data_IF_358425124277
#
_entry.id   IF_358425124277
#
_cell.length_a   1.000
_cell.length_b   1.000
_cell.length_c   1.000
_cell.angle_alpha   90.00
_cell.angle_beta   90.00
_cell.angle_gamma   90.00
#
_symmetry.space_group_name_H-M   'P 1'
#
loop_
_entity.id
_entity.type
_entity.pdbx_description
1 polymer ?
#
# COMPACT_ATOMS: atom_id res chain seq x y z
N UNK A 1 20.66 -0.87 18.36
CA UNK A 1 19.97 -2.12 17.65
C UNK A 1 20.95 -3.42 17.64
N UNK A 2 21.43 -4.12 18.51
CA UNK A 2 22.20 -5.15 17.62
C UNK A 2 21.67 -6.09 17.24
N UNK A 3 22.65 -6.48 16.35
CA UNK A 3 21.91 -7.40 15.06
C UNK A 3 21.51 -8.43 15.51
N UNK A 4 20.71 -9.17 14.75
CA UNK A 4 19.61 -10.64 15.26
C UNK A 4 20.98 -11.40 15.93
N UNK A 5 21.76 -11.84 15.05
CA UNK A 5 22.96 -12.48 14.97
C UNK A 5 23.89 -12.40 16.52
N UNK A 6 23.99 -11.59 16.59
CA UNK A 6 24.70 -10.81 18.17
C UNK A 6 23.80 -10.83 19.28
N UNK A 7 22.01 -10.16 19.21
CA UNK A 7 21.49 -10.95 20.49
C UNK A 7 20.99 -12.08 20.21
N UNK A 8 21.24 -12.99 19.15
CA UNK A 8 20.78 -14.52 19.26
C UNK A 8 21.68 -15.21 20.06
N UNK A 9 23.11 -14.94 19.83
CA UNK A 9 24.47 -14.98 20.23
C UNK A 9 24.33 -15.07 22.22
N UNK A 10 24.38 -13.46 22.34
CA UNK A 10 23.62 -12.99 23.52
C UNK A 10 22.84 -13.74 24.71
N UNK A 11 21.63 -13.79 23.89
CA UNK A 11 20.47 -14.74 24.54
C UNK A 11 21.17 -15.93 24.49
N UNK A 12 21.64 -16.50 24.12
CA UNK A 12 22.13 -18.12 23.94
C UNK A 12 22.44 -18.34 25.31
N UNK A 13 23.87 -17.08 25.33
CA UNK A 13 24.60 -17.15 26.64
C UNK A 13 23.98 -17.12 27.69
N UNK A 14 22.97 -16.37 27.62
CA UNK A 14 22.04 -15.87 29.25
C UNK A 14 21.16 -16.68 29.09
N UNK A 15 20.23 -17.67 28.49
CA UNK A 15 19.43 -18.50 28.69
C UNK A 15 18.18 -17.60 28.08
N UNK A 16 18.49 -16.21 28.12
CA UNK A 16 17.23 -15.36 27.36
C UNK A 16 16.83 -15.47 26.29
N UNK A 17 17.15 -16.03 24.94
CA UNK A 17 17.00 -16.77 24.15
C UNK A 17 15.45 -17.03 23.45
N UNK A 18 14.77 -17.27 24.54
CA UNK A 18 13.92 -18.63 24.44
C UNK A 18 12.63 -17.83 24.55
N UNK A 19 12.10 -16.81 25.01
CA UNK A 19 10.53 -16.66 25.55
C UNK A 19 9.98 -15.92 24.31
N UNK A 20 10.67 -15.29 24.00
CA UNK A 20 10.09 -14.03 22.84
C UNK A 20 9.97 -14.69 21.43
N UNK A 21 10.82 -15.49 21.19
CA UNK A 21 11.27 -16.67 19.61
C UNK A 21 10.02 -18.04 19.95
N UNK A 22 10.19 -18.40 21.50
CA UNK A 22 9.22 -19.51 21.73
C UNK A 22 7.64 -18.97 21.38
N UNK A 23 7.58 -17.81 22.09
CA UNK A 23 5.98 -17.52 22.22
C UNK A 23 5.33 -17.29 20.83
N UNK A 24 6.27 -16.60 20.10
CA UNK A 24 5.76 -16.61 18.56
C UNK A 24 5.52 -17.35 17.47
N UNK A 25 6.35 -18.77 17.78
CA UNK A 25 6.76 -19.75 17.00
C UNK A 25 5.66 -21.19 17.55
N UNK A 26 5.57 -21.12 18.96
CA UNK A 26 4.79 -22.23 19.89
C UNK A 26 3.51 -22.47 19.05
N UNK A 27 2.83 -23.79 18.77
CA UNK A 27 1.43 -24.05 18.43
C UNK A 27 0.58 -23.60 19.57
N UNK A 28 0.49 -23.49 20.58
CA UNK A 28 -0.23 -23.34 21.81
C UNK A 28 0.47 -22.26 23.07
N UNK A 29 0.45 -20.91 22.53
CA UNK A 29 1.01 -20.26 23.91
C UNK A 29 0.50 -20.05 25.22
N UNK A 30 -0.86 -20.93 25.36
CA UNK A 30 -1.05 -21.37 26.67
C UNK A 30 -0.33 -22.15 27.57
N UNK A 31 0.72 -23.42 26.76
CA UNK A 31 1.63 -24.19 27.49
C UNK A 31 2.92 -23.36 27.81
N UNK A 32 2.93 -21.96 27.34
CA UNK A 32 4.05 -21.23 28.05
C UNK A 32 4.20 -20.40 29.29
N UNK A 33 2.96 -20.58 29.85
CA UNK A 33 2.51 -19.67 31.38
C UNK A 33 1.55 -20.90 32.02
N UNK A 34 1.62 -20.80 32.82
CA UNK A 34 0.83 -21.12 34.61
C UNK A 34 -0.27 -20.85 34.72
N UNK A 35 -0.39 -19.94 34.16
CA UNK A 35 -1.86 -18.75 34.48
C UNK A 35 -2.33 -17.77 33.33
N UNK A 36 -3.26 -17.75 33.35
CA UNK A 36 -4.27 -16.63 32.65
C UNK A 36 -4.22 -15.48 32.64
N UNK A 37 -4.04 -14.30 31.47
CA UNK A 37 -4.00 -13.11 31.39
C UNK A 37 -5.75 -12.61 31.17
N UNK A 38 -6.13 -11.54 32.28
CA UNK A 38 -7.05 -10.41 31.80
C UNK A 38 -6.61 -9.60 31.04
N UNK A 39 -5.59 -8.85 31.11
CA UNK A 39 -4.94 -7.86 29.86
C UNK A 39 -3.57 -8.08 29.56
N UNK A 40 -3.44 -7.81 28.30
CA UNK A 40 -2.12 -7.85 27.69
C UNK A 40 -1.81 -6.54 27.04
N UNK A 41 -1.24 -5.71 26.99
CA UNK A 41 -0.55 -4.91 26.74
C UNK A 41 1.00 -5.07 26.29
N UNK A 42 1.28 -4.37 24.94
CA UNK A 42 2.76 -4.78 24.65
C UNK A 42 3.48 -3.48 23.43
N UNK A 43 4.48 -3.60 23.48
CA UNK A 43 5.23 -2.85 22.21
C UNK A 43 6.03 -4.03 21.87
N UNK A 44 5.47 -4.90 20.59
CA UNK A 44 6.27 -6.01 20.27
C UNK A 44 7.33 -5.85 19.43
N UNK A 45 8.43 -6.14 18.85
CA UNK A 45 9.29 -6.06 18.12
C UNK A 45 8.69 -5.73 16.87
N UNK A 46 8.99 -4.75 16.02
CA UNK A 46 8.83 -4.70 14.52
C UNK A 46 8.77 -5.56 13.65
N UNK A 47 10.48 -6.06 13.47
CA UNK A 47 11.12 -6.42 12.38
C UNK A 47 11.66 -7.51 12.78
N UNK A 48 12.94 -8.27 12.39
CA UNK A 48 13.89 -9.23 11.99
C UNK A 48 14.60 -7.84 11.63
N UNK A 49 15.85 -7.78 12.47
CA UNK A 49 17.43 -7.62 11.33
C UNK A 49 18.04 -8.13 10.54
N UNK A 50 17.93 -8.35 9.10
CA UNK A 50 18.35 -9.10 8.57
C UNK A 50 19.88 -8.77 8.63
N UNK A 51 20.87 -7.96 9.19
CA UNK A 51 22.31 -7.83 8.85
C UNK A 51 22.73 -7.20 8.03
N UNK A 52 22.26 -6.07 7.43
CA UNK A 52 22.34 -4.96 5.91
C UNK A 52 22.36 -5.80 4.98
N UNK A 53 21.90 -6.78 4.01
CA UNK A 53 22.52 -7.83 3.34
C UNK A 53 21.28 -7.39 1.83
N UNK A 54 20.66 -6.53 2.41
CA UNK A 54 19.60 -5.98 1.33
C UNK A 54 17.99 -6.61 1.29
N UNK A 55 17.82 -8.00 2.30
CA UNK A 55 16.44 -8.40 2.09
C UNK A 55 15.95 -7.65 3.14
N UNK A 56 14.50 -7.36 2.59
CA UNK A 56 13.39 -6.57 2.82
C UNK A 56 13.14 -7.35 4.53
N UNK A 57 13.31 -6.48 4.93
CA UNK A 57 13.21 -7.29 6.70
C UNK A 57 11.79 -7.24 7.08
N UNK A 58 11.75 -8.74 7.20
CA UNK A 58 10.26 -9.66 7.96
C UNK A 58 9.58 -8.73 9.19
N UNK A 59 8.43 -8.20 8.63
CA UNK A 59 7.25 -7.86 9.97
C UNK A 59 7.48 -9.39 11.26
N UNK A 60 7.72 -8.34 12.38
CA UNK A 60 7.39 -9.71 13.02
C UNK A 60 6.05 -9.61 14.28
N UNK A 61 6.08 -8.33 14.30
CA UNK A 61 4.85 -7.99 15.45
C UNK A 61 3.14 -8.31 15.38
N UNK A 62 3.08 -8.68 14.05
CA UNK A 62 1.81 -9.80 13.97
C UNK A 62 1.71 -10.84 14.50
N UNK A 63 3.42 -11.77 15.04
CA UNK A 63 2.91 -12.74 15.45
C UNK A 63 2.64 -12.72 16.71
N UNK A 64 3.50 -11.52 17.38
CA UNK A 64 3.16 -11.35 19.03
C UNK A 64 1.52 -10.84 18.98
N UNK A 65 0.75 -10.38 17.87
CA UNK A 65 -0.85 -10.02 18.07
C UNK A 65 -1.41 -11.55 18.33
N UNK A 66 -1.20 -12.16 17.36
CA UNK A 66 -1.90 -13.67 16.83
C UNK A 66 -1.97 -14.52 18.21
N UNK A 67 -0.72 -14.78 18.76
CA UNK A 67 -0.20 -15.55 19.73
C UNK A 67 -1.11 -14.71 21.30
N UNK A 68 -1.20 -13.41 21.35
CA UNK A 68 -1.39 -12.89 22.65
C UNK A 68 -3.05 -12.89 22.08
N UNK A 69 -4.08 -13.63 21.23
CA UNK A 69 -5.14 -13.46 21.01
C UNK A 69 -5.27 -14.97 21.48
N UNK A 70 -4.48 -16.05 21.40
CA UNK A 70 -5.02 -17.22 21.28
C UNK A 70 -4.56 -17.57 22.81
N UNK A 71 -4.08 -16.63 23.38
CA UNK A 71 -3.99 -16.37 25.13
C UNK A 71 -5.56 -16.03 25.56
N UNK A 72 -6.71 -15.55 24.53
CA UNK A 72 -7.65 -15.22 25.15
C UNK A 72 -7.64 -14.02 26.08
N UNK A 73 -6.65 -13.19 26.71
CA UNK A 73 -7.34 -12.21 27.58
C UNK A 73 -8.81 -11.60 27.22
N UNK A 74 -8.72 -10.96 28.18
CA UNK A 74 -10.08 -10.10 28.36
C UNK A 74 -9.82 -8.69 27.86
N UNK A 75 -8.96 -8.27 27.65
CA UNK A 75 -8.09 -7.08 27.23
C UNK A 75 -6.98 -7.35 26.49
N UNK A 76 -6.95 -6.84 25.30
CA UNK A 76 -5.46 -6.68 24.64
C UNK A 76 -5.26 -5.11 24.08
N UNK A 77 -4.18 -4.58 24.44
CA UNK A 77 -3.95 -3.59 23.26
C UNK A 77 -2.24 -3.68 23.23
N UNK A 78 -1.92 -3.36 21.41
CA UNK A 78 -0.53 -3.53 21.41
C UNK A 78 -0.21 -2.40 20.22
N UNK A 79 0.32 -1.65 20.19
CA UNK A 79 1.38 -0.55 19.75
C UNK A 79 2.20 -1.20 18.34
N UNK A 80 1.95 -0.92 17.30
CA UNK A 80 1.96 -1.47 15.99
C UNK A 80 1.89 -0.77 15.00
N UNK A 81 3.36 -0.95 14.08
CA UNK A 81 3.06 -0.82 12.37
C UNK A 81 2.13 -0.36 11.62
N UNK A 82 1.37 0.94 11.22
CA UNK A 82 0.11 0.68 10.71
C UNK A 82 0.15 -0.10 8.98
N UNK A 83 1.16 -0.62 8.47
CA UNK A 83 1.78 -0.94 7.12
C UNK A 83 0.88 -1.93 6.78
N UNK A 84 0.22 -2.56 7.70
CA UNK A 84 -0.80 -3.80 7.77
C UNK A 84 -2.06 -3.89 6.99
N UNK A 85 -2.56 -2.05 7.16
CA UNK A 85 -3.71 -1.52 6.62
C UNK A 85 -4.19 -1.77 5.38
N UNK A 86 -2.88 -1.76 4.37
CA UNK A 86 -3.10 -1.95 3.13
C UNK A 86 -2.14 -2.34 2.22
N UNK A 87 -0.55 -2.95 3.15
CA UNK A 87 0.75 -3.56 2.34
C UNK A 87 1.20 -5.00 3.66
N UNK A 88 2.76 -4.58 3.32
CA UNK A 88 3.23 -5.48 3.61
C UNK A 88 3.27 -6.94 3.38
N UNK A 89 4.98 -7.15 2.85
CA UNK A 89 5.00 -8.49 2.68
C UNK A 89 4.65 -9.64 3.82
N UNK A 90 3.70 -10.56 3.57
CA UNK A 90 3.29 -11.46 4.44
C UNK A 90 2.45 -11.14 5.75
N UNK A 91 1.70 -9.96 5.52
CA UNK A 91 0.73 -9.35 6.00
C UNK A 91 -0.82 -10.22 5.83
N UNK A 92 -0.96 -10.19 4.27
CA UNK A 92 -1.91 -10.34 3.82
C UNK A 92 -3.37 -11.55 4.93
N UNK A 93 -2.93 -12.59 5.69
CA UNK A 93 -3.82 -12.65 6.62
C UNK A 93 -3.94 -12.25 7.87
N UNK A 94 -2.43 -11.82 8.55
CA UNK A 94 -3.17 -10.75 9.32
C UNK A 94 -3.74 -9.85 8.93
N UNK A 95 -3.82 -9.10 8.32
CA UNK A 95 -4.92 -7.73 7.51
C UNK A 95 -5.99 -8.74 8.03
N UNK A 96 -6.61 -9.67 6.89
CA UNK A 96 -7.58 -10.31 6.72
C UNK A 96 -8.17 -10.53 8.34
N UNK A 97 -7.43 -10.97 9.14
CA UNK A 97 -7.70 -11.04 10.03
C UNK A 97 -8.09 -10.10 11.32
N UNK A 98 -7.44 -8.82 11.03
CA UNK A 98 -7.71 -7.77 12.09
C UNK A 98 -9.03 -7.04 11.47
N UNK A 99 -8.99 -6.75 10.02
CA UNK A 99 -10.00 -6.16 9.62
C UNK A 99 -11.43 -7.17 9.60
N UNK A 100 -11.61 -8.11 9.92
CA UNK A 100 -12.93 -9.17 9.86
C UNK A 100 -12.90 -9.55 11.57
N UNK A 101 -12.23 -8.88 12.75
CA UNK A 101 -12.53 -9.28 14.28
C UNK A 101 -12.90 -8.07 14.46
N UNK A 102 -14.30 -8.22 14.90
CA UNK A 102 -15.58 -7.43 15.49
C UNK A 102 -15.12 -7.21 17.00
N UNK A 103 -14.17 -7.89 17.78
CA UNK A 103 -14.21 -7.10 18.85
C UNK A 103 -12.86 -6.28 18.89
N UNK A 104 -12.37 -5.86 17.96
CA UNK A 104 -11.59 -4.21 17.77
C UNK A 104 -12.22 -3.24 18.67
N UNK A 105 -12.84 -2.60 19.16
CA UNK A 105 -13.51 -1.44 20.13
C UNK A 105 -12.99 -0.43 19.08
N UNK A 106 -11.58 0.05 19.27
CA UNK A 106 -11.09 1.15 19.51
C UNK A 106 -9.63 0.59 18.75
N UNK A 107 -9.38 1.55 17.48
CA UNK A 107 -8.38 1.89 16.70
C UNK A 107 -8.02 3.38 16.64
N UNK A 108 -6.42 3.70 16.99
CA UNK A 108 -6.10 4.57 17.15
C UNK A 108 -4.80 4.82 16.42
N UNK A 109 -5.17 5.86 15.02
CA UNK A 109 -3.85 5.81 13.79
C UNK A 109 -3.48 6.84 14.20
N UNK A 110 -2.01 6.96 13.92
CA UNK A 110 -0.76 7.80 13.85
C UNK A 110 -0.29 8.10 12.47
N UNK A 111 -0.72 8.75 11.71
CA UNK A 111 0.06 9.11 10.10
C UNK A 111 1.39 9.17 10.13
N UNK A 112 2.12 10.30 11.29
CA UNK A 112 3.15 10.26 11.23
C UNK A 112 3.80 9.49 12.95
N UNK A 113 4.76 8.39 12.98
CA UNK A 113 4.99 8.09 13.88
C UNK A 113 5.85 8.91 15.27
N UNK A 114 6.13 10.23 14.64
CA UNK A 114 6.91 11.17 15.32
C UNK A 114 5.85 11.86 15.98
N UNK A 115 4.30 12.02 15.80
CA UNK A 115 3.12 12.36 16.66
C UNK A 115 2.81 10.80 17.70
N UNK A 116 3.52 10.46 17.88
CA UNK A 116 3.40 9.14 19.15
C UNK A 116 4.72 9.03 19.81
N UNK A 117 5.57 8.94 19.03
CA UNK A 117 7.02 8.82 19.20
C UNK A 117 8.47 9.50 19.01
N UNK A 118 8.40 10.84 19.78
CA UNK A 118 9.38 11.78 19.22
C UNK A 118 11.07 11.43 19.09
N UNK A 119 11.28 11.63 17.29
CA UNK A 119 12.29 11.25 17.04
C UNK A 119 12.50 9.81 16.16
N UNK A 120 11.20 8.98 16.53
CA UNK A 120 11.27 7.61 15.74
C UNK A 120 10.36 8.03 14.27
N UNK A 121 11.36 7.57 13.35
CA UNK A 121 10.77 7.44 11.92
C UNK A 121 10.27 5.93 11.55
N UNK A 122 8.85 5.62 11.40
CA UNK A 122 8.74 4.25 10.57
C UNK A 122 7.61 4.82 9.70
N UNK A 123 8.07 3.97 8.73
CA UNK A 123 7.75 3.78 7.66
C UNK A 123 6.11 3.21 7.33
N UNK A 124 4.60 4.37 7.14
CA UNK A 124 3.64 4.23 6.99
C UNK A 124 3.03 4.76 8.65
N UNK A 125 3.51 5.50 9.28
CA UNK A 125 2.86 5.50 10.95
C UNK A 125 2.84 4.00 11.89
N UNK A 126 1.88 4.57 12.85
CA UNK A 126 1.67 3.56 13.89
C UNK A 126 0.23 3.44 14.35
N UNK A 127 -0.40 2.54 14.55
CA UNK A 127 -1.50 2.38 15.12
C UNK A 127 -1.23 2.01 16.77
N UNK A 128 -2.06 2.01 17.26
CA UNK A 128 -2.80 0.85 18.65
C UNK A 128 -4.33 0.61 18.75
N UNK A 129 -4.42 -0.66 18.90
CA UNK A 129 -5.77 -1.15 18.75
C UNK A 129 -6.64 -1.40 20.77
N UNK A 130 -7.50 -1.42 20.84
CA UNK A 130 -8.11 -2.15 21.52
C UNK A 130 -9.30 -3.23 21.09
N UNK A 131 -8.70 -4.68 21.96
CA UNK A 131 -9.62 -5.81 21.67
C UNK A 131 -9.83 -6.17 22.94
N UNK A 132 -10.90 -6.29 22.70
CA UNK A 132 -11.99 -6.96 23.69
C UNK A 132 -12.70 -8.12 23.39
N UNK A 133 -12.50 -9.28 24.58
CA UNK A 133 -12.84 -10.78 23.89
C UNK A 133 -14.49 -10.45 23.63
N UNK A 134 -14.95 -10.43 24.27
CA UNK A 134 -16.55 -9.78 24.89
C UNK A 134 -17.43 -8.75 24.08
N UNK A 135 -16.44 -8.16 22.98
CA UNK A 135 -17.15 -7.11 22.07
C UNK A 135 -17.47 -7.79 20.70
N UNK A 136 -18.77 -7.14 20.46
CA UNK A 136 -18.79 -7.01 19.37
C UNK A 136 -20.08 -6.17 18.61
N UNK A 137 -19.01 -5.77 17.49
CA UNK A 137 -19.71 -4.23 17.45
C UNK A 137 -18.27 -3.74 16.28
N UNK A 138 -19.16 -2.68 16.17
CA UNK A 138 -18.18 -1.00 15.31
C UNK A 138 -17.20 -0.98 16.04
N UNK A 139 -15.63 -0.22 15.78
CA UNK A 139 -14.90 0.02 15.71
C UNK A 139 -14.89 1.50 16.05
N UNK A 140 -14.55 2.05 16.64
CA UNK A 140 -14.21 3.61 17.32
C UNK A 140 -12.86 3.63 16.89
N UNK A 141 -12.65 4.18 15.39
CA UNK A 141 -11.60 4.50 15.15
C UNK A 141 -11.29 6.12 15.51
N UNK A 142 -10.37 6.02 15.34
CA UNK A 142 -9.08 7.67 15.52
C UNK A 142 -8.29 7.83 14.77
N UNK A 143 -7.93 9.02 14.15
CA UNK A 143 -7.00 9.55 13.28
C UNK A 143 -6.30 10.40 13.63
N UNK A 144 -4.89 10.20 13.63
CA UNK A 144 -4.32 11.36 14.21
C UNK A 144 -3.25 11.66 12.94
N UNK A 145 -3.59 13.01 12.38
CA UNK A 145 -3.05 13.53 11.49
C UNK A 145 -2.47 15.26 12.02
N UNK A 146 -1.40 15.34 11.30
CA UNK A 146 -0.97 16.99 11.81
C UNK A 146 -1.65 17.63 12.83
N UNK A 147 -1.09 17.13 14.15
CA UNK A 147 -2.01 17.66 15.45
C UNK A 147 -3.76 17.25 15.57
N UNK A 148 -4.43 17.09 14.10
CA UNK A 148 -5.20 16.92 14.20
C UNK A 148 -6.26 15.85 14.77
N UNK A 149 -7.44 15.49 15.23
CA UNK A 149 -7.84 14.14 15.12
C UNK A 149 -9.27 14.02 15.01
N UNK A 150 -9.65 13.49 14.04
CA UNK A 150 -10.80 12.74 13.60
C UNK A 150 -10.79 11.43 13.79
N UNK A 151 -12.27 11.36 14.56
CA UNK A 151 -12.85 10.41 14.87
C UNK A 151 -13.96 9.16 13.95
N UNK A 152 -14.23 8.14 13.79
CA UNK A 152 -15.16 7.40 12.96
C UNK A 152 -15.44 6.26 13.70
N UNK A 153 -17.07 6.33 13.81
CA UNK A 153 -17.33 4.79 14.30
C UNK A 153 -17.67 4.08 12.75
N UNK A 154 -17.01 2.77 12.42
CA UNK A 154 -16.96 1.87 11.61
C UNK A 154 -17.05 0.46 11.18
N UNK A 155 -17.12 -0.52 10.60
CA UNK A 155 -17.09 -1.52 10.22
C UNK A 155 -15.53 -1.79 10.01
N UNK A 156 -14.20 -2.48 10.07
CA UNK A 156 -12.70 -2.55 9.35
C UNK A 156 -12.88 -2.98 8.15
N UNK A 157 -13.96 -4.14 8.05
CA UNK A 157 -13.78 -4.70 6.92
C UNK A 157 -15.05 -4.24 5.61
N UNK A 158 -15.18 -3.26 5.65
CA UNK A 158 -16.16 -2.42 4.69
C UNK A 158 -15.06 -2.42 3.29
N UNK A 159 -14.29 -2.95 3.34
CA UNK A 159 -13.15 -3.20 2.18
C UNK A 159 -12.09 -4.32 2.68
N UNK A 160 -11.13 -4.46 1.49
CA UNK A 160 -10.27 -5.51 1.65
C UNK A 160 -9.28 -5.09 2.47
N UNK A 161 -9.11 -3.96 2.38
CA UNK A 161 -7.99 -2.89 3.12
C UNK A 161 -8.80 -1.67 4.03
N UNK A 162 -7.71 -1.37 4.81
CA UNK A 162 -8.16 -0.37 5.63
C UNK A 162 -8.04 1.23 4.74
N UNK A 163 -9.27 1.92 5.28
CA UNK A 163 -9.30 2.94 4.15
C UNK A 163 -9.09 3.94 5.65
N UNK A 164 -7.55 4.91 5.50
CA UNK A 164 -6.63 5.35 6.84
C UNK A 164 -7.93 7.20 7.12
N UNK A 165 -7.92 7.52 6.20
CA UNK A 165 -8.50 8.82 6.31
C UNK A 165 -10.41 8.84 6.10
N UNK A 166 -10.76 9.20 7.29
CA UNK A 166 -12.35 9.11 7.55
C UNK A 166 -12.77 10.39 6.14
N UNK A 167 -12.25 11.42 5.34
CA UNK A 167 -12.73 11.98 4.19
C UNK A 167 -12.45 11.27 3.06
N UNK A 168 -11.55 10.24 3.26
CA UNK A 168 -11.32 9.45 2.06
C UNK A 168 -12.27 8.64 1.70
N UNK A 169 -12.92 7.90 2.89
CA UNK A 169 -13.90 6.78 3.34
C UNK A 169 -15.08 7.20 2.59
N UNK A 170 -15.86 8.28 2.91
CA UNK A 170 -16.52 9.24 2.06
C UNK A 170 -17.02 9.35 0.38
N UNK A 171 -15.87 9.41 0.61
CA UNK A 171 -15.65 9.83 -1.28
C UNK A 171 -15.74 8.30 -1.94
N UNK A 172 -14.84 7.65 -1.54
CA UNK A 172 -14.75 6.05 -1.84
C UNK A 172 -16.09 5.49 -1.79
N UNK A 173 -16.72 5.95 -0.90
CA UNK A 173 -18.18 5.09 -1.05
C UNK A 173 -18.93 5.60 -1.92
N UNK A 174 -19.50 6.86 -2.62
CA UNK A 174 -20.06 7.75 -3.13
C UNK A 174 -19.14 6.70 -4.60
N UNK A 175 -18.08 6.72 -5.12
CA UNK A 175 -17.39 6.02 -6.23
C UNK A 175 -17.65 4.88 -6.20
N UNK A 176 -17.19 4.12 -5.45
CA UNK A 176 -18.12 2.65 -5.50
C UNK A 176 -19.41 2.07 -5.51
N UNK A 177 -20.48 3.22 -5.52
CA UNK A 177 -22.20 2.68 -4.99
C UNK A 177 -22.45 2.57 -6.69
N UNK A 178 -21.60 3.44 -7.32
CA UNK A 178 -21.95 3.53 -8.68
C UNK A 178 -21.54 2.15 -9.54
N UNK A 179 -20.52 1.37 -8.50
CA UNK A 179 -20.67 -0.15 -9.25
C UNK A 179 -19.97 -0.28 -10.85
N UNK A 180 -18.87 0.88 -11.08
CA UNK A 180 -18.40 1.15 -12.31
C UNK A 180 -16.77 0.24 -12.55
N UNK A 181 -16.53 -0.30 -13.24
CA UNK A 181 -15.25 -1.48 -13.80
C UNK A 181 -14.08 -0.24 -13.43
N UNK A 182 -13.03 -0.95 -12.49
CA UNK A 182 -12.51 0.06 -12.12
C UNK A 182 -11.21 -0.43 -12.96
N UNK A 183 -10.07 0.43 -13.36
CA UNK A 183 -8.67 0.28 -14.21
C UNK A 183 -7.62 -0.59 -13.80
N UNK A 184 -8.04 -1.64 -12.91
CA UNK A 184 -7.29 -2.31 -12.34
C UNK A 184 -7.35 -3.52 -13.34
N UNK A 185 -8.64 -3.41 -13.96
CA UNK A 185 -8.65 -4.35 -15.23
C UNK A 185 -7.47 -4.65 -16.28
N UNK A 186 -7.24 -2.75 -16.48
CA UNK A 186 -6.87 -2.33 -17.75
C UNK A 186 -5.21 -2.12 -17.12
N UNK A 187 -5.04 -2.58 -15.75
CA UNK A 187 -3.62 -1.58 -15.42
C UNK A 187 -2.67 -3.25 -15.46
N UNK A 188 -1.59 -3.61 -15.84
CA UNK A 188 -0.55 -4.76 -16.31
C UNK A 188 -0.22 -5.42 -14.84
N UNK A 189 0.14 -6.16 -14.83
CA UNK A 189 1.14 -7.05 -14.01
C UNK A 189 2.50 -6.49 -13.85
N UNK A 190 2.88 -6.86 -13.01
CA UNK A 190 4.66 -6.58 -12.46
C UNK A 190 5.27 -7.69 -14.03
N UNK A 191 6.09 -6.92 -15.18
CA UNK A 191 6.60 -7.16 -16.09
C UNK A 191 5.86 -8.03 -17.28
N UNK A 192 4.96 -6.18 -18.06
CA UNK A 192 4.36 -6.68 -18.85
C UNK A 192 4.73 -7.17 -20.36
N UNK A 193 6.15 -7.70 -20.46
CA UNK A 193 6.48 -8.05 -21.15
C UNK A 193 7.62 -9.27 -21.15
N UNK A 194 7.58 -9.79 -19.68
CA UNK A 194 8.47 -10.45 -19.26
C UNK A 194 9.37 -10.33 -18.93
N UNK A 195 10.39 -9.00 -18.97
CA UNK A 195 11.51 -8.61 -18.65
C UNK A 195 11.85 -8.39 -17.53
N UNK A 196 13.23 -8.63 -16.96
CA UNK A 196 13.60 -8.02 -16.00
C UNK A 196 14.20 -6.71 -16.19
N UNK A 197 14.42 -6.08 -14.51
CA UNK A 197 15.42 -4.58 -14.55
C UNK A 197 16.82 -5.11 -15.19
N UNK A 198 17.33 -5.89 -14.93
CA UNK A 198 18.79 -6.11 -15.04
C UNK A 198 18.85 -6.77 -16.61
N UNK A 199 17.78 -6.98 -17.61
CA UNK A 199 17.84 -6.98 -19.01
C UNK A 199 18.57 -5.47 -19.44
N UNK A 200 19.34 -6.05 -20.39
CA UNK A 200 20.72 -5.40 -21.36
C UNK A 200 20.09 -5.33 -22.67
N UNK A 201 19.73 -4.41 -23.63
CA UNK A 201 19.65 -3.83 -24.41
C UNK A 201 20.53 -4.66 -25.54
N UNK A 202 19.77 -5.20 -26.85
CA UNK A 202 20.94 -5.52 -27.76
C UNK A 202 21.35 -4.73 -29.05
N UNK A 203 22.41 -4.93 -29.81
CA UNK A 203 22.87 -4.02 -30.45
C UNK A 203 21.86 -4.16 -31.54
N UNK A 204 20.90 -5.18 -31.64
CA UNK A 204 19.87 -4.89 -33.21
C UNK A 204 18.83 -5.32 -32.24
N UNK A 205 17.79 -4.95 -32.93
CA UNK A 205 16.28 -5.47 -32.73
C UNK A 205 15.13 -5.10 -33.69
N UNK A 206 13.74 -5.07 -33.38
CA UNK A 206 12.86 -4.73 -34.65
C UNK A 206 12.10 -3.89 -33.20
N UNK A 207 12.16 -3.88 -31.79
CA UNK A 207 11.85 -3.34 -30.94
C UNK A 207 12.75 -2.45 -30.20
N UNK A 208 11.85 -1.42 -29.31
CA UNK A 208 12.59 -0.24 -28.69
C UNK A 208 11.99 -0.90 -27.25
N UNK A 209 13.02 -0.37 -26.54
CA UNK A 209 13.29 -1.23 -25.14
C UNK A 209 13.33 0.07 -23.93
N UNK A 210 12.47 0.41 -23.67
CA UNK A 210 12.48 1.32 -21.99
C UNK A 210 13.26 0.80 -21.13
N UNK A 211 13.81 1.15 -20.22
CA UNK A 211 14.89 0.39 -19.13
C UNK A 211 15.22 1.48 -18.29
N UNK A 212 15.85 0.79 -17.08
CA UNK A 212 16.08 2.04 -15.86
C UNK A 212 17.40 2.78 -16.21
N UNK A 213 18.05 2.59 -17.23
CA UNK A 213 19.10 3.80 -17.85
C UNK A 213 18.66 4.13 -19.18
N UNK A 214 17.59 4.13 -20.04
CA UNK A 214 17.32 4.65 -21.12
C UNK A 214 16.40 3.65 -22.24
N UNK A 215 16.92 3.74 -23.14
CA UNK A 215 16.08 2.66 -23.75
C UNK A 215 17.16 2.16 -25.02
N UNK A 216 16.94 1.49 -26.18
CA UNK A 216 18.08 0.38 -26.76
C UNK A 216 17.03 -0.49 -27.42
N UNK A 217 17.67 -1.12 -28.72
CA UNK A 217 17.53 -2.29 -29.56
C UNK A 217 16.63 -3.54 -28.48
N UNK A 218 15.84 -4.35 -29.17
CA UNK A 218 15.29 -5.58 -28.42
C UNK A 218 14.90 -6.37 -29.56
N UNK A 219 15.18 -7.58 -29.57
CA UNK A 219 14.44 -8.41 -30.46
C UNK A 219 13.05 -9.21 -30.28
N UNK A 220 12.39 -9.38 -31.27
CA UNK A 220 10.61 -9.45 -30.89
C UNK A 220 10.65 -10.57 -30.93
N UNK A 221 11.10 -11.14 -31.28
CA UNK A 221 11.24 -13.31 -31.13
C UNK A 221 11.26 -13.66 -29.67
N UNK A 222 12.26 -12.54 -28.91
CA UNK A 222 12.38 -12.99 -27.84
C UNK A 222 11.38 -12.32 -26.14
N UNK A 223 10.24 -11.76 -27.11
CA UNK A 223 9.32 -11.41 -26.33
C UNK A 223 8.14 -12.38 -26.60
N UNK A 224 7.94 -13.31 -24.98
CA UNK A 224 6.92 -14.23 -24.83
C UNK A 224 5.62 -13.86 -24.17
N UNK A 225 5.44 -12.65 -23.25
CA UNK A 225 4.72 -12.32 -22.74
C UNK A 225 4.10 -11.26 -23.09
N UNK A 226 2.83 -10.51 -23.60
CA UNK A 226 2.71 -9.46 -23.49
C UNK A 226 2.76 -8.56 -24.99
N UNK A 227 2.33 -10.29 -26.10
CA UNK A 227 3.33 -9.51 -27.65
C UNK A 227 1.32 -8.87 -28.04
N UNK A 228 0.55 -8.91 -27.70
CA UNK A 228 -0.77 -8.16 -27.92
C UNK A 228 -0.48 -6.97 -28.00
N UNK A 229 0.08 -6.10 -27.08
CA UNK A 229 0.95 -5.07 -26.70
C UNK A 229 1.26 -4.49 -27.19
N UNK A 230 2.30 -5.14 -27.99
CA UNK A 230 3.45 -4.37 -28.97
C UNK A 230 3.12 -3.33 -30.01
N UNK A 231 2.32 -3.93 -30.41
CA UNK A 231 1.32 -2.22 -31.90
C UNK A 231 0.43 -1.94 -30.98
N UNK A 232 0.29 -1.62 -29.91
CA UNK A 232 -0.93 -0.82 -29.09
C UNK A 232 -0.12 0.67 -28.68
N UNK A 233 -0.49 1.75 -28.42
CA UNK A 233 -0.39 3.12 -27.92
C UNK A 233 -0.23 2.73 -26.19
N UNK A 234 0.58 2.39 -25.62
CA UNK A 234 0.25 2.49 -24.13
C UNK A 234 1.12 3.40 -22.84
N UNK A 235 0.58 3.19 -22.35
CA UNK A 235 0.58 4.39 -20.77
C UNK A 235 1.79 3.50 -20.02
N UNK A 236 3.05 4.16 -19.76
CA UNK A 236 3.75 3.44 -18.96
C UNK A 236 3.99 4.51 -17.58
N UNK A 237 3.78 4.08 -16.67
CA UNK A 237 3.93 4.38 -14.90
C UNK A 237 5.27 3.92 -14.53
N UNK A 238 6.08 4.10 -13.90
CA UNK A 238 7.29 3.77 -13.11
C UNK A 238 6.31 2.60 -11.77
N UNK A 239 6.78 1.71 -11.61
CA UNK A 239 6.51 0.32 -10.52
C UNK A 239 6.78 1.55 -9.19
N UNK A 240 7.68 1.99 -8.87
CA UNK A 240 8.27 2.51 -8.03
C UNK A 240 7.55 4.30 -7.62
N UNK A 241 6.49 4.14 -6.61
CA UNK A 241 5.67 5.49 -6.26
C UNK A 241 7.36 6.75 -6.09
N UNK A 242 6.55 8.18 -6.21
CA UNK A 242 7.46 9.39 -6.06
C UNK A 242 7.95 9.15 -4.32
N UNK A 243 7.01 8.51 -3.62
CA UNK A 243 7.17 8.56 -2.32
C UNK A 243 7.79 7.84 -1.38
N UNK A 244 8.25 7.99 -0.29
CA UNK A 244 9.35 7.06 0.50
C UNK A 244 8.33 6.39 1.50
N UNK A 245 8.01 5.22 0.89
CA UNK A 245 7.11 3.86 1.92
C UNK A 245 5.53 4.48 1.93
N UNK A 246 5.45 5.78 1.20
CA UNK A 246 3.79 5.92 1.33
C UNK A 246 3.64 7.49 2.19
N UNK A 247 4.72 7.94 2.59
CA UNK A 247 4.51 9.16 3.40
C UNK A 247 4.47 10.74 2.19
N UNK A 248 3.79 11.47 2.97
CA UNK A 248 3.78 12.67 2.31
C UNK A 248 5.30 13.01 2.04
N UNK A 249 5.26 14.47 1.38
CA UNK A 249 6.27 15.01 1.40
C UNK A 249 6.67 16.28 2.20
N UNK A 250 7.48 16.81 2.58
CA UNK A 250 7.54 18.08 3.33
C UNK A 250 6.57 18.86 3.69
N UNK A 251 5.63 19.42 1.99
CA UNK A 251 4.65 20.14 2.46
C UNK A 251 3.24 19.24 2.70
N UNK A 252 3.68 18.18 3.65
CA UNK A 252 2.09 17.19 3.76
C UNK A 252 1.59 16.70 2.22
N UNK A 253 1.96 16.92 1.30
CA UNK A 253 1.14 16.25 -0.06
C UNK A 253 1.51 15.01 -0.62
N UNK A 254 0.98 14.19 -1.56
CA UNK A 254 1.45 13.61 -2.18
C UNK A 254 1.36 13.54 -3.56
N UNK A 255 2.47 13.47 -4.80
CA UNK A 255 2.52 13.10 -5.58
C UNK A 255 2.19 11.44 -6.46
N UNK A 256 2.15 10.60 -6.12
CA UNK A 256 1.81 9.43 -6.03
C UNK A 256 2.74 8.58 -7.43
N UNK A 257 2.23 8.93 -8.15
CA UNK A 257 2.91 8.76 -9.82
C UNK A 257 3.97 9.14 -9.91
N UNK A 258 5.10 8.84 -10.15
CA UNK A 258 6.36 9.53 -10.59
C UNK A 258 6.84 9.71 -12.18
N UNK A 259 7.10 8.90 -12.77
CA UNK A 259 7.20 8.37 -14.18
C UNK A 259 5.90 8.30 -15.10
N UNK A 260 5.74 9.26 -15.96
CA UNK A 260 4.63 8.37 -16.72
C UNK A 260 5.06 8.98 -17.88
N UNK A 261 5.04 8.19 -18.92
CA UNK A 261 5.07 7.92 -20.02
C UNK A 261 4.48 7.44 -21.38
N UNK A 262 4.01 7.87 -22.76
CA UNK A 262 3.18 7.32 -23.85
C UNK A 262 4.86 6.27 -24.07
N UNK A 263 4.54 4.66 -24.36
CA UNK A 263 5.07 3.97 -25.32
C UNK A 263 4.18 3.93 -26.63
N UNK A 264 4.82 4.55 -28.08
CA UNK A 264 4.30 3.95 -28.89
C UNK A 264 4.50 2.85 -29.48
N UNK A 265 3.45 2.30 -30.67
CA UNK A 265 3.69 0.63 -31.03
C UNK A 265 5.14 0.42 -31.19
N UNK A 266 5.77 -0.87 -30.97
CA UNK A 266 6.97 -1.00 -31.31
C UNK A 266 7.97 -0.87 -29.88
N UNK A 267 7.34 -0.27 -29.12
CA UNK A 267 7.91 0.33 -27.66
C UNK A 267 7.10 -0.96 -26.34
N UNK A 268 8.60 -1.62 -25.95
CA UNK A 268 8.18 -1.91 -24.78
C UNK A 268 8.85 -1.82 -23.52
N UNK A 269 8.79 -2.23 -22.00
CA UNK A 269 9.09 -2.13 -21.25
C UNK A 269 9.93 -2.79 -20.09
N UNK A 270 10.84 -3.23 -19.31
CA UNK A 270 10.95 -3.38 -18.33
C UNK A 270 9.88 -3.66 -17.10
N UNK A 271 10.30 -4.83 -16.15
CA UNK A 271 9.57 -4.62 -14.67
C UNK A 271 9.98 -3.64 -14.25
N UNK A 272 10.91 -2.88 -14.25
CA UNK A 272 10.81 -1.28 -13.49
C UNK A 272 9.92 -0.35 -13.64
N UNK A 273 8.83 -0.93 -14.95
CA UNK A 273 7.39 -0.25 -15.22
C UNK A 273 6.32 -0.88 -15.35
N UNK A 274 5.09 -0.07 -15.43
CA UNK A 274 3.84 -1.08 -15.44
C UNK A 274 2.97 -0.39 -16.58
N UNK A 275 2.29 -0.74 -17.20
CA UNK A 275 1.50 -0.20 -18.33
C UNK A 275 0.23 0.01 -17.53
N UNK A 276 -0.31 1.30 -17.47
CA UNK A 276 -1.25 1.78 -16.68
C UNK A 276 -2.56 2.07 -18.03
N UNK A 277 -2.52 1.43 -18.86
CA UNK A 277 -3.77 1.33 -20.25
C UNK A 277 -2.57 1.33 -21.14
N UNK A 278 -3.82 1.00 -22.30
CA UNK A 278 -3.36 0.46 -23.80
C UNK A 278 -4.34 0.92 -25.10
N UNK A 279 -4.58 1.57 -26.08
CA UNK A 279 -4.93 1.74 -27.43
C UNK A 279 -4.39 1.62 -28.80
N UNK A 280 -5.68 1.19 -29.35
CA UNK A 280 -5.29 1.63 -30.60
C UNK A 280 -4.99 2.69 -31.39
N UNK A 281 -5.58 4.20 -30.47
CA UNK A 281 -5.18 5.10 -30.70
C UNK A 281 -4.37 5.89 -29.79
N UNK A 282 -3.49 7.26 -30.46
CA UNK A 282 -2.68 8.15 -29.48
C UNK A 282 -3.69 8.63 -28.78
N UNK A 283 -4.85 9.47 -29.46
CA UNK A 283 -5.27 10.42 -28.86
C UNK A 283 -6.10 9.60 -27.33
N UNK A 284 -6.74 8.48 -27.19
CA UNK A 284 -7.00 7.78 -26.33
C UNK A 284 -6.10 7.23 -25.27
N UNK A 285 -4.74 7.24 -25.88
CA UNK A 285 -3.48 7.04 -24.51
C UNK A 285 -3.00 8.49 -24.06
N UNK A 286 -3.56 9.43 -24.88
CA UNK A 286 -2.98 10.61 -24.22
C UNK A 286 -3.75 11.07 -23.40
N UNK A 287 -4.98 10.46 -23.46
CA UNK A 287 -6.46 10.68 -22.45
C UNK A 287 -6.44 9.99 -21.28
N UNK A 288 -6.18 8.74 -21.14
CA UNK A 288 -6.09 7.91 -20.11
C UNK A 288 -4.49 8.48 -19.20
N UNK A 289 -3.58 9.23 -19.94
CA UNK A 289 -2.20 9.19 -19.41
C UNK A 289 -2.63 11.03 -18.74
N UNK A 290 -3.57 11.66 -18.95
CA UNK A 290 -4.10 13.01 -18.70
C UNK A 290 -5.26 12.54 -17.33
N UNK A 291 -5.86 12.02 -17.55
CA UNK A 291 -6.49 10.96 -16.37
C UNK A 291 -5.92 10.63 -15.28
N UNK A 292 -5.05 9.96 -15.83
CA UNK A 292 -3.90 9.40 -14.42
C UNK A 292 -2.64 10.79 -13.63
N UNK A 293 -2.75 11.72 -15.06
CA UNK A 293 -2.00 13.31 -13.56
C UNK A 293 -3.04 14.16 -12.78
N UNK A 294 -4.73 13.89 -13.12
CA UNK A 294 -5.38 14.01 -12.45
C UNK A 294 -5.40 13.94 -10.83
N UNK A 295 -5.42 14.89 -10.21
CA UNK A 295 -5.75 14.75 -8.51
C UNK A 295 -6.63 14.05 -7.47
N UNK A 296 -7.74 13.71 -8.47
CA UNK A 296 -8.82 12.92 -8.31
C UNK A 296 -8.50 11.26 -8.30
N UNK A 297 -7.99 10.74 -9.88
CA UNK A 297 -7.05 9.04 -9.97
C UNK A 297 -5.80 9.30 -8.66
N UNK A 298 -5.69 10.18 -8.78
CA UNK A 298 -3.70 10.08 -7.98
C UNK A 298 -4.51 9.71 -6.48
N UNK A 299 -5.11 10.34 -6.28
CA UNK A 299 -6.00 10.04 -4.55
C UNK A 299 -6.34 9.02 -4.26
N UNK A 300 -7.44 8.53 -5.44
CA UNK A 300 -7.80 7.12 -4.80
C UNK A 300 -6.57 5.95 -5.40
N UNK A 301 -5.25 6.27 -6.00
CA UNK A 301 -4.18 5.22 -5.74
C UNK A 301 -3.65 5.61 -4.16
N UNK A 302 -3.45 6.66 -4.12
CA UNK A 302 -2.96 6.82 -2.54
C UNK A 302 -3.74 6.33 -1.48
N UNK A 303 -4.75 5.57 -1.74
CA UNK A 303 -5.56 5.26 -0.65
C UNK A 303 -4.99 3.88 -0.58
N UNK A 304 -4.81 3.04 -1.33
CA UNK A 304 -3.86 1.83 -1.67
C UNK A 304 -2.35 1.49 -1.37
N UNK A 305 -2.13 2.50 -2.37
CA UNK A 305 -0.42 3.26 -2.17
C UNK A 305 0.25 3.02 -0.74
N UNK A 306 0.31 2.09 0.10
CA UNK A 306 1.19 2.50 1.56
C UNK A 306 2.20 2.05 1.22
N UNK A 307 3.00 1.74 0.16
CA UNK A 307 4.45 1.16 0.00
C UNK A 307 4.77 1.90 -1.23
N UNK A 308 6.04 1.83 -1.33
CA UNK A 308 6.86 2.06 -2.61
C UNK A 308 6.53 1.43 -3.76
N UNK A 309 5.44 0.88 -3.52
CA UNK A 309 5.26 0.14 -4.99
C UNK A 309 4.33 0.16 -5.34
N UNK A 310 3.85 0.83 -6.70
CA UNK A 310 2.83 0.67 -7.50
C UNK A 310 2.18 -0.56 -8.15
N UNK A 311 0.84 -1.01 -7.63
CA UNK A 311 0.54 -2.23 -8.26
C UNK A 311 -0.52 -2.10 -8.91
N UNK A 312 -0.87 -3.17 -9.98
CA UNK A 312 -2.25 -3.43 -10.42
C UNK A 312 -3.84 -2.96 -9.29
N UNK A 313 -3.32 -3.46 -8.24
CA UNK A 313 -4.53 -3.23 -7.33
C UNK A 313 -4.73 -1.99 -6.45
N UNK A 314 -3.33 -1.21 -6.57
CA UNK A 314 -3.35 0.12 -6.44
C UNK A 314 -4.25 0.96 -7.33
N UNK A 315 -5.46 0.02 -8.74
CA UNK A 315 -6.35 1.42 -8.93
C UNK A 315 -7.23 0.49 -9.04
N UNK A 316 -7.68 -0.50 -7.58
CA UNK A 316 -8.95 -0.95 -7.84
C UNK A 316 -10.33 0.64 -7.08
N UNK A 317 -9.92 1.46 -6.56
CA UNK A 317 -10.38 2.55 -6.52
C UNK A 317 -10.93 3.33 -7.34
N UNK A 318 -10.04 3.14 -8.41
CA UNK A 318 -10.09 4.08 -9.82
C UNK A 318 -11.10 3.91 -10.48
N UNK A 319 -12.46 4.43 -10.67
CA UNK A 319 -13.18 4.23 -11.94
C UNK A 319 -12.41 4.11 -13.44
N UNK A 320 -12.38 2.88 -14.86
CA UNK A 320 -12.84 3.32 -15.56
C UNK A 320 -13.27 4.21 -16.63
N UNK A 321 -13.05 5.15 -17.45
CA UNK A 321 -13.37 6.52 -17.79
C UNK A 321 -13.69 5.90 -19.47
N UNK A 322 -14.70 6.82 -19.84
CA UNK A 322 -14.97 6.63 -21.80
C UNK A 322 -13.18 7.79 -21.83
N UNK A 323 -12.45 6.95 -22.19
CA UNK A 323 -11.02 7.57 -23.05
C UNK A 323 -11.34 8.28 -24.64
N UNK A 324 -12.26 8.20 -25.04
CA UNK A 324 -12.36 8.89 -26.20
C UNK A 324 -12.31 10.50 -26.07
N UNK A 325 -12.56 11.19 -24.45
CA UNK A 325 -12.34 12.13 -24.55
C UNK A 325 -11.04 12.51 -23.38
N UNK A 326 -10.71 13.47 -23.40
CA UNK A 326 -10.09 13.80 -22.01
C UNK A 326 -10.85 13.85 -20.59
N UNK A 327 -10.52 13.87 -18.96
CA UNK A 327 -11.14 13.92 -18.13
C UNK A 327 -10.05 15.19 -17.57
N UNK A 328 -11.04 16.07 -17.00
CA UNK A 328 -10.61 16.76 -15.57
C UNK A 328 -10.73 16.74 -14.22
N UNK A 329 -9.63 17.20 -13.53
CA UNK A 329 -10.79 17.15 -11.51
C UNK A 329 -11.72 17.66 -12.00
N UNK A 330 -12.39 18.64 -12.10
CA UNK A 330 -13.53 19.31 -11.94
C UNK A 330 -14.76 18.47 -13.11
N UNK A 331 -14.52 17.87 -13.80
CA UNK A 331 -15.54 17.13 -14.37
C UNK A 331 -15.74 15.67 -13.63
N UNK A 332 -14.51 15.19 -13.16
CA UNK A 332 -14.77 14.21 -11.96
C UNK A 332 -15.26 14.13 -10.84
N UNK A 333 -15.07 15.69 -10.14
CA UNK A 333 -15.49 16.02 -9.31
C UNK A 333 -17.20 16.40 -9.17
N UNK A 334 -17.91 16.98 -9.95
CA UNK A 334 -18.51 16.70 -10.74
C UNK A 334 -20.02 15.35 -10.79
N UNK A 335 -18.66 14.38 -11.57
CA UNK A 335 -19.50 12.93 -11.76
C UNK A 335 -19.69 12.20 -10.59
N UNK A 336 -19.14 12.18 -9.69
CA UNK A 336 -19.12 11.76 -8.31
C UNK A 336 -19.87 12.35 -7.44
N UNK A 337 -20.64 13.39 -7.53
CA UNK A 337 -21.21 14.58 -6.64
C UNK A 337 -20.10 14.67 -5.43
N UNK A 338 -19.19 14.89 -5.49
CA UNK A 338 -17.95 15.09 -4.07
C UNK A 338 -18.51 16.49 -3.92
N UNK A 339 -18.34 16.67 -2.62
CA UNK A 339 -19.00 17.78 -1.15
C UNK A 339 -17.95 18.93 -1.86
N UNK A 340 -17.76 20.15 -1.31
CA UNK A 340 -16.50 21.00 -1.54
C UNK A 340 -15.46 20.80 -0.54
N UNK A 341 -16.05 19.96 0.88
CA UNK A 341 -14.79 19.27 1.61
C UNK A 341 -14.16 18.12 1.34
N UNK A 342 -15.12 17.60 0.35
CA UNK A 342 -14.11 16.58 -0.31
C UNK A 342 -13.43 17.21 -1.12
N UNK A 343 -14.02 17.90 -1.91
CA UNK A 343 -12.71 18.41 -3.14
C UNK A 343 -11.61 18.99 -2.19
N UNK A 344 -11.77 19.79 -1.22
CA UNK A 344 -10.60 20.63 -0.79
C UNK A 344 -9.89 19.56 0.13
N UNK A 345 -10.48 18.37 0.77
CA UNK A 345 -9.59 17.51 1.17
C UNK A 345 -8.43 16.80 0.23
N UNK A 346 -9.08 16.22 -1.42
CA UNK A 346 -8.25 15.68 -1.85
C UNK A 346 -7.25 17.01 -3.12
N UNK A 347 -7.51 18.44 -2.91
CA UNK A 347 -6.58 19.34 -3.28
C UNK A 347 -5.44 19.39 -2.47
N UNK A 348 -6.05 19.66 -1.14
CA UNK A 348 -4.68 19.62 0.11
C UNK A 348 -4.21 18.44 0.44
N UNK A 349 -4.55 17.28 -0.28
CA UNK A 349 -3.44 16.24 -0.47
C UNK A 349 -2.52 15.65 -1.21
N UNK A 350 -3.23 16.29 -2.34
CA UNK A 350 -2.21 15.81 -3.59
C UNK A 350 -1.77 16.82 -4.60
N UNK A 351 -0.48 16.74 -4.58
CA UNK A 351 0.22 18.04 -5.16
C UNK A 351 -0.03 17.91 -6.56
N UNK A 352 -0.20 19.41 -7.12
CA UNK A 352 -0.17 19.10 -8.84
C UNK A 352 0.73 18.78 -9.70
N UNK A 353 0.37 18.34 -10.72
CA UNK A 353 1.29 17.68 -11.87
C UNK A 353 1.30 18.84 -13.07
N UNK A 354 2.32 19.00 -13.59
CA UNK A 354 2.31 19.80 -15.09
C UNK A 354 1.09 18.98 -16.04
N UNK A 355 0.56 19.72 -16.77
CA UNK A 355 -0.32 18.81 -17.74
C UNK A 355 0.69 18.52 -19.10
#
# INVERSE_FOLDING_TARGET
GASQAAYGEQARQEGLESHAYEFIHTNNPNNLFSMNFDVIIGNPPYQLDDGGNGASAKPLYHLFVEQAMKLKPKYLSMVIPARWYSGGKGLASFRFSMLNDERISKLIDYTSSEDCFPGVDIAGGICYFLWEREYSGQCNYTNNRNGKRNNLIKSLNEYKIFIRYPAADGIIKKITSLNETCMNTIVSTRKPFGLETNVVPSCSGELTLRYNKGTGKYPADKIIVGRDLINKWKVMISYLSSEHAGQPDKSGMFRVLSTMEILPPTHICTETYLLAGWSDSKEEAENILKYLKTKFTRFLIAQIAVSQHITRNCFSFVPLQDFSKAWTDEELYAKYALTKEEIEFIENMIRPMES
#
